data_IF_680006123962
#
_entry.id   IF_680006123962
#
_cell.length_a   1.000
_cell.length_b   1.000
_cell.length_c   1.000
_cell.angle_alpha   90.00
_cell.angle_beta   90.00
_cell.angle_gamma   90.00
#
_symmetry.space_group_name_H-M   'P 1'
#
loop_
_entity.id
_entity.type
_entity.pdbx_description
1 polymer ?
#
# COMPACT_ATOMS: atom_id res chain seq x y z
N UNK A 1 -14.99 -5.83 0.20
CA UNK A 1 -15.16 -4.09 0.14
C UNK A 1 -15.73 -3.98 1.49
N UNK A 2 -16.97 -4.69 2.22
CA UNK A 2 -17.18 -4.25 3.71
C UNK A 2 -16.54 -4.50 4.30
N UNK A 3 -15.82 -5.94 4.35
CA UNK A 3 -14.75 -6.59 5.49
C UNK A 3 -13.29 -5.45 5.54
N UNK A 4 -13.31 -4.77 4.53
CA UNK A 4 -12.28 -4.00 4.67
C UNK A 4 -12.55 -2.23 5.06
N UNK A 5 -13.60 -1.85 4.92
CA UNK A 5 -14.39 -0.75 4.80
C UNK A 5 -14.80 -0.99 7.06
N UNK A 6 -15.38 -2.09 7.53
CA UNK A 6 -15.41 -2.19 8.72
C UNK A 6 -13.81 -2.00 9.16
N UNK A 7 -12.75 -2.86 8.64
CA UNK A 7 -11.58 -2.38 9.87
C UNK A 7 -11.13 -1.12 9.64
N UNK A 8 -11.53 -0.22 8.40
CA UNK A 8 -10.97 1.14 8.50
C UNK A 8 -11.47 2.04 9.73
N UNK A 9 -12.70 1.41 9.95
CA UNK A 9 -13.30 2.43 11.05
C UNK A 9 -13.12 1.75 12.25
N UNK A 10 -13.28 0.28 12.37
CA UNK A 10 -13.04 -0.14 13.75
C UNK A 10 -11.87 -0.76 14.67
N UNK A 11 -10.78 -0.94 13.74
CA UNK A 11 -9.70 -1.64 14.43
C UNK A 11 -9.31 -1.35 15.35
N UNK A 12 -8.77 -0.06 15.60
CA UNK A 12 -8.12 0.54 16.54
C UNK A 12 -9.27 0.29 18.31
N UNK A 13 -10.56 0.79 17.81
CA UNK A 13 -11.08 0.51 18.92
C UNK A 13 -11.31 -1.11 19.41
N UNK A 14 -11.31 -1.92 18.74
CA UNK A 14 -11.60 -3.25 18.54
C UNK A 14 -10.30 -3.93 19.49
N UNK A 15 -9.15 -3.56 18.66
CA UNK A 15 -7.54 -3.83 19.52
C UNK A 15 -7.60 -3.15 20.23
N UNK A 16 -7.92 -1.71 21.35
CA UNK A 16 -7.84 -1.77 22.30
C UNK A 16 -8.98 -1.98 23.10
N UNK A 17 -9.75 -2.92 22.94
CA UNK A 17 -10.78 -3.67 23.69
C UNK A 17 -12.21 -2.47 24.15
N UNK A 18 -12.30 -1.36 23.15
CA UNK A 18 -13.25 -0.26 23.39
C UNK A 18 -14.74 -0.86 22.97
N UNK A 19 -16.03 -0.59 24.05
CA UNK A 19 -16.77 -1.92 24.44
C UNK A 19 -17.68 -1.64 22.98
N UNK A 20 -18.05 -0.58 22.53
CA UNK A 20 -19.06 -0.36 21.02
C UNK A 20 -18.42 -0.71 19.90
N UNK A 21 -17.23 -0.59 19.70
CA UNK A 21 -16.01 -0.92 18.37
C UNK A 21 -16.24 -2.27 18.44
N UNK A 22 -15.59 -3.16 19.42
CA UNK A 22 -14.43 -4.22 19.76
C UNK A 22 -16.63 -4.87 19.61
N UNK A 23 -17.65 -4.83 20.12
CA UNK A 23 -18.62 -5.62 19.96
C UNK A 23 -19.04 -6.03 18.21
N UNK A 24 -19.20 -4.63 17.91
CA UNK A 24 -19.49 -4.33 16.33
C UNK A 24 -18.58 -5.29 15.61
N UNK A 25 -17.56 -5.22 15.65
CA UNK A 25 -16.59 -5.98 14.96
C UNK A 25 -16.42 -7.45 15.27
N UNK A 26 -16.47 -7.98 16.39
CA UNK A 26 -16.83 -9.47 16.25
C UNK A 26 -17.88 -9.74 16.11
N UNK A 27 -18.97 -8.91 16.32
CA UNK A 27 -20.45 -9.35 15.24
C UNK A 27 -20.47 -9.69 13.83
N UNK A 28 -19.82 -8.59 12.76
CA UNK A 28 -19.52 -8.84 11.98
C UNK A 28 -18.89 -9.78 11.43
N UNK A 29 -17.64 -9.90 12.36
CA UNK A 29 -16.85 -11.45 12.16
C UNK A 29 -17.41 -12.79 11.94
N UNK A 30 -18.13 -12.83 13.26
CA UNK A 30 -19.03 -14.38 13.56
C UNK A 30 -20.09 -13.95 12.05
N UNK A 31 -20.35 -13.40 11.93
CA UNK A 31 -21.36 -13.42 10.20
C UNK A 31 -20.85 -13.57 9.11
N UNK A 32 -19.05 -13.27 9.29
CA UNK A 32 -18.87 -14.15 8.00
C UNK A 32 -18.45 -15.34 8.39
N UNK A 33 -17.94 -15.46 9.53
CA UNK A 33 -17.86 -17.15 10.44
C UNK A 33 -18.21 -18.15 9.29
N UNK A 34 -20.03 -17.36 10.09
CA UNK A 34 -21.21 -18.04 9.99
C UNK A 34 -21.58 -18.36 8.19
N UNK A 35 -21.35 -17.16 7.59
CA UNK A 35 -21.75 -17.97 6.08
C UNK A 35 -20.59 -18.60 5.18
N UNK A 36 -18.82 -18.66 5.94
CA UNK A 36 -18.21 -20.01 5.68
C UNK A 36 -18.78 -21.14 5.88
N UNK A 37 -18.90 -21.28 7.32
CA UNK A 37 -20.23 -22.29 7.81
C UNK A 37 -20.58 -22.86 7.09
N UNK A 38 -22.05 -22.09 6.60
CA UNK A 38 -23.03 -22.36 5.37
C UNK A 38 -22.72 -22.96 4.19
N UNK A 39 -21.51 -22.30 3.37
CA UNK A 39 -21.09 -22.73 2.24
C UNK A 39 -20.23 -23.88 2.45
N UNK A 40 -19.18 -24.44 4.08
CA UNK A 40 -18.45 -25.87 4.17
C UNK A 40 -19.93 -27.05 4.04
N UNK A 41 -21.10 -26.49 4.32
CA UNK A 41 -22.50 -27.34 4.49
C UNK A 41 -22.87 -27.76 3.55
N UNK A 42 -23.08 -26.87 2.30
CA UNK A 42 -22.74 -26.89 0.65
C UNK A 42 -22.02 -27.53 -0.35
N UNK A 43 -20.95 -27.50 0.44
CA UNK A 43 -20.05 -27.90 -0.91
C UNK A 43 -19.33 -29.31 -0.85
N UNK A 44 -19.56 -29.66 -2.00
CA UNK A 44 -19.14 -31.41 -1.99
C UNK A 44 -17.89 -31.88 -1.71
N UNK A 45 -18.03 -33.31 -1.26
CA UNK A 45 -16.52 -33.55 -0.44
C UNK A 45 -15.34 -33.21 -1.22
N UNK A 46 -15.39 -33.21 -2.35
CA UNK A 46 -14.43 -33.26 -3.05
C UNK A 46 -13.64 -31.81 -3.48
N UNK A 47 -14.44 -30.95 -2.78
CA UNK A 47 -14.39 -29.32 -3.24
C UNK A 47 -13.41 -29.09 -2.22
N UNK A 48 -12.21 -28.45 -3.33
CA UNK A 48 -11.78 -27.77 -2.17
C UNK A 48 -11.89 -25.82 -2.09
N UNK A 49 -11.86 -25.30 -0.84
CA UNK A 49 -12.35 -24.04 -0.19
C UNK A 49 -10.54 -23.31 -0.36
N UNK A 50 -10.98 -22.41 -0.76
CA UNK A 50 -9.63 -20.96 -0.43
C UNK A 50 -10.37 -20.08 0.38
N UNK A 51 -9.77 -19.38 1.35
CA UNK A 51 -10.30 -18.14 1.96
C UNK A 51 -9.22 -17.21 1.92
N UNK A 52 -8.63 -16.15 1.49
CA UNK A 52 -7.06 -15.32 1.60
C UNK A 52 -7.96 -13.56 1.70
N UNK A 53 -6.81 -13.04 2.09
CA UNK A 53 -7.10 -11.40 2.15
C UNK A 53 -6.03 -11.35 0.94
N UNK A 54 -5.84 -10.00 0.41
CA UNK A 54 -4.81 -9.37 -0.59
C UNK A 54 -4.02 -8.38 0.39
N UNK A 55 -4.23 -8.13 1.25
CA UNK A 55 -3.36 -7.35 2.74
C UNK A 55 -3.96 -7.49 3.84
N UNK A 56 -2.80 -7.19 4.71
CA UNK A 56 -3.25 -7.42 6.46
C UNK A 56 -3.72 -6.11 6.99
N UNK A 57 -4.18 -6.11 8.39
CA UNK A 57 -4.59 -4.54 8.71
C UNK A 57 -3.89 -4.15 10.09
N UNK A 58 -3.74 -2.59 10.69
CA UNK A 58 -3.19 -2.66 11.65
C UNK A 58 -3.79 -0.92 11.85
N UNK A 59 -3.85 -0.96 13.40
CA UNK A 59 -4.18 0.77 13.44
C UNK A 59 -2.97 1.67 12.98
N UNK A 60 -4.31 2.27 12.55
CA UNK A 60 -3.36 4.31 11.94
C UNK A 60 -3.57 4.87 13.39
N UNK A 61 -2.28 5.39 13.41
CA UNK A 61 -1.77 6.14 14.16
C UNK A 61 -1.79 7.37 13.94
N UNK A 62 -1.54 8.20 12.51
CA UNK A 62 -1.44 9.19 11.53
C UNK A 62 -0.93 9.15 10.39
N UNK A 63 -1.84 9.72 9.56
CA UNK A 63 -1.93 10.28 8.33
C UNK A 63 -0.87 10.89 7.97
N UNK A 64 0.46 10.37 6.84
CA UNK A 64 1.49 11.32 6.58
C UNK A 64 1.31 11.53 5.29
N UNK A 65 2.02 12.88 4.91
CA UNK A 65 1.89 13.77 3.33
C UNK A 65 2.93 13.67 3.19
N UNK A 66 3.65 12.99 2.45
CA UNK A 66 5.06 13.02 1.78
C UNK A 66 5.25 14.20 0.81
N UNK A 67 4.21 15.05 0.07
CA UNK A 67 4.23 15.53 -0.64
C UNK A 67 4.50 16.71 -0.01
N UNK A 68 4.03 17.00 1.33
CA UNK A 68 4.59 18.09 2.08
C UNK A 68 6.11 18.10 2.70
N UNK A 69 6.33 16.99 2.96
CA UNK A 69 8.14 16.79 3.11
C UNK A 69 8.49 17.23 1.84
N UNK A 70 8.44 16.51 0.26
CA UNK A 70 9.04 16.76 -0.71
C UNK A 70 9.14 18.14 -0.84
N UNK A 71 8.08 19.11 -0.64
CA UNK A 71 7.51 20.72 -0.55
C UNK A 71 8.94 21.18 0.16
N UNK A 72 8.43 20.92 1.28
CA UNK A 72 9.63 21.48 2.30
C UNK A 72 10.78 21.07 2.55
N UNK A 73 11.17 20.59 1.68
CA UNK A 73 12.86 20.31 1.37
C UNK A 73 13.17 20.57 -0.17
N UNK A 74 12.28 21.23 -0.70
CA UNK A 74 12.30 22.01 -2.13
C UNK A 74 12.52 21.18 -3.46
N UNK A 75 11.99 19.52 -3.46
CA UNK A 75 11.74 19.17 -4.32
C UNK A 75 10.81 18.68 -4.95
N UNK A 76 9.24 19.15 -4.26
CA UNK A 76 8.35 19.90 -5.23
C UNK A 76 7.98 21.41 -5.45
N UNK A 77 7.86 21.76 -6.11
CA UNK A 77 7.20 23.41 -5.79
C UNK A 77 5.81 23.37 -6.85
N UNK A 78 5.35 23.68 -6.05
CA UNK A 78 3.34 24.67 -6.28
C UNK A 78 2.77 25.37 -6.48
N UNK A 79 2.23 26.05 -7.29
CA UNK A 79 1.15 27.34 -7.24
C UNK A 79 -0.14 26.87 -7.67
N UNK A 80 -0.97 28.15 -6.85
CA UNK A 80 -2.43 27.66 -7.23
C UNK A 80 -2.45 27.79 -8.68
N UNK A 81 -3.59 26.84 -9.45
CA UNK A 81 -3.99 26.94 -10.76
C UNK A 81 -5.32 28.31 -10.61
N UNK A 82 -5.45 29.87 -11.89
CA UNK A 82 -6.03 30.56 -11.91
C UNK A 82 -7.31 30.84 -11.14
N UNK A 83 -7.69 31.40 -10.19
CA UNK A 83 -8.50 31.38 -9.40
C UNK A 83 -8.68 30.54 -8.44
N UNK A 84 -7.82 30.14 -8.09
CA UNK A 84 -7.50 29.16 -7.02
C UNK A 84 -7.06 29.92 -5.62
N UNK A 85 -7.37 29.81 -4.41
CA UNK A 85 -6.55 30.19 -3.47
C UNK A 85 -5.22 29.32 -2.69
N UNK A 86 -5.32 28.20 -3.31
CA UNK A 86 -4.58 27.05 -3.21
C UNK A 86 -3.86 26.20 -4.10
N UNK A 87 -3.01 25.17 -4.57
CA UNK A 87 -2.76 23.74 -5.15
C UNK A 87 -3.53 22.91 -4.38
N UNK A 88 -4.48 22.13 -5.54
CA UNK A 88 -5.09 21.02 -5.32
C UNK A 88 -4.90 19.75 -5.11
N UNK A 89 -3.85 19.81 -6.36
CA UNK A 89 -3.14 18.64 -7.15
C UNK A 89 -1.90 18.62 -7.61
N UNK A 90 -0.92 17.18 -7.49
CA UNK A 90 -0.09 17.37 -8.24
C UNK A 90 0.12 17.94 -9.66
N UNK A 91 -0.80 17.83 -10.14
CA UNK A 91 -0.83 18.69 -11.55
C UNK A 91 -0.82 20.36 -11.77
N UNK A 92 -0.91 20.89 -10.24
CA UNK A 92 -0.36 22.37 -10.22
C UNK A 92 1.13 22.98 -9.90
N UNK A 93 2.00 21.42 -10.18
CA UNK A 93 3.28 21.45 -9.91
C UNK A 93 3.81 22.71 -10.65
N UNK A 94 4.53 23.17 -10.85
CA UNK A 94 6.08 24.39 -11.24
C UNK A 94 6.48 23.69 -12.04
N UNK A 95 7.49 24.12 -12.79
CA UNK A 95 8.29 23.45 -14.15
C UNK A 95 9.98 23.57 -13.77
N UNK A 96 9.74 23.89 -12.04
CA UNK A 96 11.02 23.44 -11.50
C UNK A 96 10.89 22.39 -10.14
N UNK A 97 9.69 22.02 -10.11
CA UNK A 97 9.73 20.51 -9.57
C UNK A 97 10.43 19.24 -9.60
N UNK A 98 11.82 18.64 -8.76
CA UNK A 98 11.79 17.38 -9.12
C UNK A 98 11.76 16.52 -8.90
N UNK A 99 10.64 16.39 -7.78
CA UNK A 99 10.63 15.01 -7.48
C UNK A 99 8.75 15.39 -7.28
N UNK A 100 7.62 14.67 -6.98
CA UNK A 100 6.42 14.04 -6.43
C UNK A 100 5.82 13.00 -6.26
N UNK A 101 5.15 12.83 -5.39
CA UNK A 101 4.52 11.82 -4.88
C UNK A 101 2.59 11.38 -5.36
N UNK A 102 2.21 10.65 -6.16
CA UNK A 102 0.94 10.99 -7.07
C UNK A 102 0.16 9.82 -6.21
N UNK A 103 0.47 8.77 -5.89
CA UNK A 103 -0.13 7.69 -5.42
C UNK A 103 0.83 7.73 -3.81
N UNK A 104 -0.34 6.97 -2.73
CA UNK A 104 0.86 7.01 -1.85
C UNK A 104 1.64 6.32 -1.60
N UNK A 105 2.77 6.72 -1.28
CA UNK A 105 4.61 6.32 -1.18
C UNK A 105 4.59 6.12 -2.80
N UNK A 106 4.19 6.71 -3.64
CA UNK A 106 4.59 6.50 -4.96
C UNK A 106 5.49 7.39 -5.38
N UNK A 107 6.64 7.57 -5.04
CA UNK A 107 7.35 9.03 -5.79
C UNK A 107 8.15 8.75 -7.07
N UNK A 108 7.88 9.80 -7.55
CA UNK A 108 8.34 10.01 -9.21
C UNK A 108 9.13 11.02 -9.22
N UNK A 109 10.14 10.96 -9.78
CA UNK A 109 11.12 12.00 -10.31
C UNK A 109 10.76 12.92 -11.94
N UNK A 110 10.52 14.22 -11.57
CA UNK A 110 10.19 15.05 -12.64
C UNK A 110 10.88 15.08 -13.96
N UNK A 111 11.58 13.51 -14.85
CA UNK A 111 12.34 13.39 -15.62
C UNK A 111 12.30 13.79 -16.82
N UNK A 112 12.84 14.79 -17.77
CA UNK A 112 13.33 15.31 -18.57
C UNK A 112 12.84 14.56 -19.93
N UNK A 113 11.97 14.49 -20.81
CA UNK A 113 11.32 13.42 -21.57
C UNK A 113 10.95 12.50 -21.54
N UNK A 114 10.47 12.18 -20.19
CA UNK A 114 9.05 11.58 -19.92
C UNK A 114 7.86 12.14 -19.16
N UNK A 115 7.96 13.20 -18.48
CA UNK A 115 7.23 14.04 -18.03
C UNK A 115 6.87 14.97 -18.78
N UNK A 116 5.60 15.92 -18.84
CA UNK A 116 5.37 17.08 -19.93
C UNK A 116 6.28 18.05 -19.32
N UNK A 117 6.64 18.11 -17.94
CA UNK A 117 7.22 19.07 -17.33
C UNK A 117 8.37 19.17 -16.89
N UNK A 118 8.85 17.73 -17.36
CA UNK A 118 10.19 17.34 -16.53
C UNK A 118 11.19 18.04 -16.76
N UNK A 119 11.67 18.35 -15.60
CA UNK A 119 13.13 19.17 -14.83
C UNK A 119 14.29 18.63 -14.97
N UNK A 120 14.55 17.51 -14.06
CA UNK A 120 15.31 16.64 -14.21
C UNK A 120 16.01 16.05 -15.54
N UNK A 121 17.30 15.97 -15.63
CA UNK A 121 17.94 15.64 -17.02
C UNK A 121 18.37 14.31 -16.46
N UNK A 122 18.34 13.13 -17.72
CA UNK A 122 18.98 11.91 -17.41
C UNK A 122 19.86 12.01 -16.64
N UNK A 123 20.69 12.88 -16.59
CA UNK A 123 22.20 12.72 -16.03
C UNK A 123 22.43 12.32 -14.56
N UNK A 124 21.22 13.57 -14.20
CA UNK A 124 20.99 13.29 -12.91
C UNK A 124 19.90 12.46 -12.30
N UNK A 125 19.40 11.71 -13.06
CA UNK A 125 18.43 10.83 -12.67
C UNK A 125 19.05 9.65 -11.21
N UNK A 126 19.83 8.92 -11.13
CA UNK A 126 20.27 7.87 -10.49
C UNK A 126 20.81 8.63 -9.14
N UNK A 127 21.42 9.59 -9.23
CA UNK A 127 21.84 10.86 -7.93
C UNK A 127 20.77 11.10 -7.26
N UNK A 128 19.47 12.01 -7.55
CA UNK A 128 18.64 11.99 -7.33
C UNK A 128 17.47 10.85 -6.43
N UNK A 129 17.70 9.88 -6.94
CA UNK A 129 17.12 8.93 -6.50
C UNK A 129 17.46 8.42 -5.44
N UNK A 130 18.88 7.99 -5.79
CA UNK A 130 19.49 7.80 -4.35
C UNK A 130 19.66 8.92 -3.26
N UNK A 131 19.76 9.93 -3.65
CA UNK A 131 19.59 11.08 -2.32
C UNK A 131 18.15 11.01 -1.82
N UNK A 132 17.09 11.36 -2.88
CA UNK A 132 15.51 10.90 -2.05
C UNK A 132 15.46 9.30 -1.42
N UNK A 133 15.99 8.28 -1.30
CA UNK A 133 15.89 7.09 -1.05
C UNK A 133 16.34 7.19 0.60
N UNK A 134 17.72 7.61 0.44
CA UNK A 134 18.27 8.30 1.84
C UNK A 134 17.32 8.25 2.74
N UNK A 135 17.14 10.05 2.20
CA UNK A 135 16.88 11.01 2.81
C UNK A 135 15.69 10.78 3.30
N UNK A 136 14.41 9.94 2.65
CA UNK A 136 13.30 9.65 2.92
C UNK A 136 13.44 8.69 4.53
N UNK A 137 14.08 7.83 4.69
CA UNK A 137 14.15 6.67 5.09
C UNK A 137 14.47 7.67 6.74
N UNK A 138 16.44 8.68 6.60
CA UNK A 138 16.84 8.82 7.52
C UNK A 138 15.88 10.30 8.31
N UNK A 139 14.93 11.26 7.21
CA UNK A 139 14.38 12.79 7.89
C UNK A 139 13.08 12.10 7.78
N UNK A 140 12.19 11.91 7.21
CA UNK A 140 10.76 11.40 7.52
C UNK A 140 9.96 10.66 8.48
N UNK A 141 10.07 12.07 9.78
CA UNK A 141 10.11 11.39 11.36
C UNK A 141 8.37 12.13 11.62
N UNK A 142 7.93 11.45 12.44
CA UNK A 142 6.98 11.73 13.17
C UNK A 142 7.14 13.35 13.90
N UNK A 143 6.46 14.38 13.79
CA UNK A 143 7.10 15.94 14.26
C UNK A 143 6.83 16.01 16.14
N UNK A 144 5.71 14.83 16.57
CA UNK A 144 6.02 15.11 17.60
C UNK A 144 6.23 13.91 18.52
N UNK A 145 6.41 12.74 17.87
CA UNK A 145 7.86 11.11 18.50
C UNK A 145 8.97 11.23 18.36
N UNK A 146 9.20 11.78 16.98
CA UNK A 146 10.65 11.86 16.78
C UNK A 146 10.93 10.53 15.92
N UNK A 147 9.72 9.45 15.95
CA UNK A 147 10.03 8.23 15.19
C UNK A 147 9.85 8.08 13.98
N UNK A 148 11.13 7.63 13.34
CA UNK A 148 10.98 6.99 11.45
C UNK A 148 9.78 7.05 11.31
N UNK A 149 9.24 7.36 10.20
CA UNK A 149 7.72 6.90 9.14
C UNK A 149 8.05 5.89 8.29
N UNK A 150 9.03 5.96 7.57
CA UNK A 150 9.25 5.32 6.68
C UNK A 150 10.00 4.05 7.08
N UNK A 151 10.24 3.32 6.49
CA UNK A 151 11.17 1.75 6.97
C UNK A 151 11.76 1.55 6.08
N UNK A 152 11.29 1.63 4.78
CA UNK A 152 12.44 1.43 3.45
C UNK A 152 11.83 2.25 2.34
N UNK A 153 13.20 2.07 1.47
CA UNK A 153 12.21 2.74 0.05
C UNK A 153 12.15 1.59 -1.14
N UNK A 154 12.10 1.06 -1.84
CA UNK A 154 12.40 0.43 -2.99
C UNK A 154 12.42 0.83 -4.08
N UNK A 155 13.28 0.40 -4.58
CA UNK A 155 13.73 1.15 -6.53
C UNK A 155 12.69 0.41 -7.29
N UNK A 156 11.86 1.09 -8.27
CA UNK A 156 10.82 0.10 -9.15
C UNK A 156 11.44 -0.94 -9.83
N UNK A 157 13.05 -1.22 -9.99
CA UNK A 157 13.79 -2.34 -10.42
C UNK A 157 13.44 -3.24 -9.65
N UNK A 158 13.40 -3.08 -8.81
CA UNK A 158 13.54 -4.67 -7.48
C UNK A 158 12.15 -5.58 -7.46
N UNK A 159 11.25 -4.51 -8.12
CA UNK A 159 9.39 -5.05 -8.05
C UNK A 159 8.89 -4.98 -9.60
N UNK A 160 8.73 -3.98 -10.21
CA UNK A 160 8.52 -3.73 -11.57
C UNK A 160 9.51 -4.41 -12.45
N UNK A 161 8.10 -5.09 -13.97
CA UNK A 161 8.72 -5.54 -15.17
C UNK A 161 7.51 -5.47 -15.95
N UNK A 162 7.56 -5.53 -17.14
CA UNK A 162 7.11 -5.78 -18.44
C UNK A 162 6.92 -4.47 -19.11
N UNK A 163 5.98 -4.31 -19.85
CA UNK A 163 6.07 -2.92 -21.05
C UNK A 163 5.47 -1.89 -20.65
N UNK A 164 5.16 -1.98 -19.23
CA UNK A 164 4.58 -0.50 -18.22
C UNK A 164 5.64 -0.11 -17.40
N UNK A 165 6.89 -0.62 -17.28
CA UNK A 165 7.90 -0.50 -16.28
C UNK A 165 8.30 1.03 -16.75
N UNK A 166 7.94 1.84 -17.60
CA UNK A 166 8.72 3.10 -17.86
C UNK A 166 8.24 4.03 -17.29
N UNK A 167 6.48 3.38 -16.93
CA UNK A 167 5.49 4.68 -16.51
C UNK A 167 5.20 4.46 -15.02
N UNK A 168 6.35 3.27 -14.25
CA UNK A 168 6.11 3.01 -12.72
C UNK A 168 6.45 3.91 -12.12
N UNK A 169 6.09 4.48 -10.73
CA UNK A 169 6.75 5.08 -9.92
C UNK A 169 8.37 4.92 -9.39
N UNK A 170 9.22 5.76 -9.51
CA UNK A 170 10.27 5.32 -9.39
C UNK A 170 11.29 5.15 -8.29
N UNK A 171 10.15 5.27 -7.31
CA UNK A 171 10.75 4.88 -5.40
C UNK A 171 9.29 4.28 -5.19
N UNK A 172 9.82 3.69 -4.53
CA UNK A 172 8.10 3.06 -3.46
C UNK A 172 8.51 3.71 -1.63
N UNK A 173 8.23 4.62 -1.22
CA UNK A 173 8.54 4.23 0.07
C UNK A 173 7.18 3.77 0.92
N UNK A 174 7.78 2.67 1.66
CA UNK A 174 7.28 1.54 2.75
C UNK A 174 7.30 2.24 4.11
N UNK A 175 5.71 2.82 4.55
CA UNK A 175 5.95 3.19 5.80
C UNK A 175 6.12 2.05 6.98
N UNK A 176 6.49 2.60 8.38
CA UNK A 176 6.13 1.38 9.62
C UNK A 176 4.64 1.51 9.50
N UNK A 177 4.15 0.44 10.28
CA UNK A 177 2.94 0.23 10.54
C UNK A 177 2.36 1.35 11.55
N UNK A 178 1.21 1.72 11.24
CA UNK A 178 0.59 2.93 11.99
C UNK A 178 0.33 4.22 11.24
N UNK A 179 1.62 3.91 9.96
CA UNK A 179 1.87 5.46 9.33
C UNK A 179 0.88 5.23 8.07
N UNK A 180 0.08 5.72 7.74
CA UNK A 180 -0.72 5.79 6.40
C UNK A 180 -0.42 6.88 5.14
N UNK A 181 0.65 6.92 4.27
CA UNK A 181 1.14 7.58 3.07
C UNK A 181 -0.32 7.95 2.72
N UNK A 182 -0.32 9.55 2.21
CA UNK A 182 -1.29 10.01 1.52
C UNK A 182 -0.66 10.76 0.36
N UNK A 183 -1.13 10.85 -0.53
CA UNK A 183 -0.66 11.78 -1.81
C UNK A 183 -1.01 13.35 -2.45
N UNK A 184 -1.96 13.61 -0.81
CA UNK A 184 -2.34 14.67 -1.04
C UNK A 184 -1.34 16.25 -0.97
N UNK A 185 -1.80 17.42 -1.78
CA UNK A 185 -0.88 18.26 -1.43
C UNK A 185 -1.56 19.56 -0.82
N UNK A 186 -0.60 20.23 -0.53
CA UNK A 186 -1.48 21.72 -0.17
C UNK A 186 -1.35 21.56 1.71
N UNK A 187 -0.85 20.59 2.20
CA UNK A 187 -0.90 19.94 3.32
C UNK A 187 -0.08 21.24 4.37
N UNK A 188 -0.73 21.46 5.60
CA UNK A 188 -0.03 22.11 6.56
C UNK A 188 0.84 21.29 7.70
N UNK A 189 0.81 20.19 7.58
CA UNK A 189 1.35 19.55 8.42
C UNK A 189 1.73 18.08 7.85
N UNK A 190 3.25 17.37 7.85
CA UNK A 190 3.83 16.16 7.76
C UNK A 190 2.32 14.90 8.02
N UNK A 191 2.59 14.80 9.61
CA UNK A 191 1.36 13.91 9.98
C UNK A 191 0.23 14.21 10.78
N UNK A 192 -0.56 13.84 10.41
CA UNK A 192 -1.75 14.22 11.09
C UNK A 192 -2.48 12.85 11.79
N UNK A 193 -3.54 13.07 12.84
CA UNK A 193 -4.45 12.45 13.20
C UNK A 193 -5.62 12.47 12.20
N UNK A 194 -5.96 11.17 11.65
CA UNK A 194 -7.21 11.41 11.00
C UNK A 194 -8.45 10.63 11.64
N UNK A 195 -9.44 10.65 10.58
CA UNK A 195 -10.82 10.11 11.07
C UNK A 195 -10.71 8.07 10.92
N UNK A 196 -9.54 7.59 10.33
CA UNK A 196 -9.53 5.73 10.26
C UNK A 196 -8.85 5.46 11.54
N UNK A 197 -9.55 4.50 11.93
CA UNK A 197 -8.79 3.68 12.70
C UNK A 197 -8.03 2.66 12.39
N UNK A 198 -8.13 2.15 11.54
CA UNK A 198 -7.08 1.13 10.69
C UNK A 198 -6.38 1.45 9.56
N UNK A 199 -5.28 0.69 9.04
CA UNK A 199 -5.09 0.65 7.66
C UNK A 199 -4.69 -0.89 7.09
N UNK A 200 -4.58 -0.47 5.91
CA UNK A 200 -3.36 -2.08 5.28
C UNK A 200 -2.00 -2.04 6.08
N UNK A 201 -1.22 -2.68 5.92
CA UNK A 201 0.00 -3.08 5.98
C UNK A 201 0.73 -4.19 5.13
N UNK A 202 1.45 -3.64 4.79
CA UNK A 202 2.22 -4.19 3.83
C UNK A 202 2.76 -5.52 3.84
N UNK A 203 2.65 -6.40 4.59
CA UNK A 203 2.86 -8.01 5.19
C UNK A 203 1.21 -8.47 5.92
N UNK A 204 1.44 -9.49 6.28
CA UNK A 204 0.44 -10.28 7.06
C UNK A 204 -1.08 -10.62 6.73
N UNK A 205 -0.79 -10.63 5.41
CA UNK A 205 -2.35 -11.37 4.74
C UNK A 205 -2.29 -13.05 5.07
N UNK A 206 -3.81 -13.38 4.94
CA UNK A 206 -3.57 -14.86 5.34
C UNK A 206 -4.03 -15.29 4.51
N UNK A 207 -3.87 -16.62 4.33
CA UNK A 207 -3.61 -17.50 2.82
C UNK A 207 -4.93 -19.04 3.18
N UNK A 208 -5.38 -19.66 3.19
CA UNK A 208 -6.23 -20.48 4.08
C UNK A 208 -6.62 -21.45 2.73
N UNK A 209 -6.36 -22.79 2.63
CA UNK A 209 -6.78 -23.67 1.89
C UNK A 209 -7.28 -24.99 2.58
N UNK A 210 -8.80 -25.47 2.28
CA UNK A 210 -9.10 -26.65 2.89
C UNK A 210 -9.28 -27.44 1.25
N UNK A 211 -8.61 -29.07 1.19
CA UNK A 211 -9.45 -29.65 0.22
C UNK A 211 -8.79 -31.02 0.47
N UNK A 212 -8.66 -32.19 -0.12
CA UNK A 212 -8.19 -33.65 0.07
C UNK A 212 -6.89 -34.23 0.07
N UNK A 213 -6.03 -33.54 -0.78
CA UNK A 213 -4.97 -33.90 -0.72
C UNK A 213 -3.68 -32.96 -0.39
N UNK A 214 -4.79 -31.72 0.42
CA UNK A 214 -3.73 -30.56 1.11
C UNK A 214 -3.01 -30.93 2.64
N UNK A 215 -1.87 -31.00 2.27
CA UNK A 215 -0.68 -30.92 3.15
C UNK A 215 -0.82 -29.90 4.26
N UNK A 216 -0.59 -29.74 5.69
CA UNK A 216 -0.71 -29.13 6.65
C UNK A 216 0.91 -28.18 6.47
N UNK A 217 0.59 -26.88 6.19
CA UNK A 217 1.98 -26.07 6.60
C UNK A 217 1.68 -24.83 6.80
N UNK A 218 2.35 -24.25 7.41
CA UNK A 218 2.41 -22.16 7.75
C UNK A 218 3.44 -21.68 7.10
N UNK A 219 3.56 -21.99 6.35
CA UNK A 219 5.05 -21.21 5.25
C UNK A 219 4.49 -20.17 4.61
N UNK A 220 5.08 -19.12 4.77
CA UNK A 220 4.88 -17.36 4.78
C UNK A 220 5.51 -17.90 2.89
N UNK A 221 4.33 -17.10 1.92
CA UNK A 221 4.82 -17.25 0.61
C UNK A 221 4.00 -15.70 -0.20
N UNK A 222 4.34 -15.19 -1.16
CA UNK A 222 3.64 -14.03 -1.74
C UNK A 222 2.77 -14.10 -2.31
N UNK A 223 1.56 -13.28 -1.99
CA UNK A 223 0.43 -13.22 -2.74
C UNK A 223 0.33 -13.88 -4.07
N UNK A 224 1.40 -13.34 -4.71
CA UNK A 224 1.39 -13.36 -6.39
C UNK A 224 1.34 -15.43 -6.44
N UNK A 225 1.99 -16.06 -5.89
CA UNK A 225 1.41 -17.23 -5.79
C UNK A 225 -0.03 -17.62 -5.59
N UNK A 226 -1.26 -17.08 -5.21
CA UNK A 226 -2.04 -17.66 -4.95
C UNK A 226 -2.77 -17.97 -6.38
N UNK A 227 -2.60 -17.41 -7.39
CA UNK A 227 -3.47 -17.68 -8.92
C UNK A 227 -2.33 -19.06 -9.52
N UNK A 228 -1.10 -18.84 -9.18
CA UNK A 228 -0.58 -20.25 -9.32
C UNK A 228 -1.31 -21.53 -8.92
N UNK A 229 -1.09 -21.20 -7.55
CA UNK A 229 -1.81 -21.82 -6.35
C UNK A 229 -3.37 -22.82 -7.34
N UNK A 230 -4.38 -21.55 -7.31
CA UNK A 230 -5.77 -21.90 -7.71
C UNK A 230 -5.94 -22.91 -9.18
N UNK A 231 -4.48 -22.51 -9.91
CA UNK A 231 -4.11 -23.13 -11.18
C UNK A 231 -4.49 -24.56 -11.11
N UNK A 232 -3.27 -24.98 -10.18
CA UNK A 232 -2.71 -25.98 -9.51
C UNK A 232 -3.76 -27.23 -8.91
N UNK A 233 -4.59 -26.65 -8.20
CA UNK A 233 -5.80 -26.96 -7.82
C UNK A 233 -6.90 -27.53 -9.07
N UNK A 234 -7.24 -26.37 -9.70
CA UNK A 234 -7.92 -26.92 -11.17
C UNK A 234 -7.42 -27.54 -11.94
N UNK A 235 -6.16 -28.37 -11.80
CA UNK A 235 -5.40 -29.09 -12.91
C UNK A 235 -4.97 -28.83 -14.58
N UNK A 236 -5.11 -26.84 -14.54
CA UNK A 236 -5.07 -26.29 -15.25
C UNK A 236 -3.60 -25.56 -15.12
N UNK A 237 -2.98 -25.31 -16.30
CA UNK A 237 -1.39 -25.08 -16.84
C UNK A 237 -1.88 -23.20 -16.70
N UNK A 238 -0.97 -22.66 -15.43
CA UNK A 238 -1.03 -21.15 -16.02
C UNK A 238 -0.70 -20.37 -17.00
N UNK A 239 -1.26 -19.01 -17.00
CA UNK A 239 -0.72 -18.34 -18.21
C UNK A 239 1.04 -18.04 -18.37
N UNK A 240 1.17 -18.24 -19.52
CA UNK A 240 2.91 -17.61 -19.65
C UNK A 240 2.56 -16.04 -19.32
N UNK A 241 4.03 -16.08 -18.28
CA UNK A 241 4.33 -14.27 -17.67
C UNK A 241 3.71 -14.24 -16.37
N UNK A 242 2.80 -14.88 -15.54
CA UNK A 242 2.10 -15.32 -14.63
C UNK A 242 3.95 -15.14 -13.20
N UNK A 243 3.72 -14.34 -12.35
CA UNK A 243 4.46 -14.36 -11.52
C UNK A 243 4.19 -15.12 -10.49
N UNK A 244 5.17 -15.98 -9.39
CA UNK A 244 4.52 -16.56 -8.55
C UNK A 244 4.83 -18.78 -9.00
N UNK A 245 4.86 -19.50 -7.68
CA UNK A 245 4.68 -20.51 -7.99
C UNK A 245 3.37 -20.95 -6.84
N UNK A 246 3.14 -22.25 -7.25
CA UNK A 246 2.10 -22.78 -6.31
C UNK A 246 2.62 -23.62 -5.32
N UNK A 247 1.88 -23.08 -4.06
CA UNK A 247 2.44 -23.46 -2.87
C UNK A 247 2.30 -24.82 -2.25
N UNK A 248 1.26 -25.26 -2.91
CA UNK A 248 0.41 -26.81 -2.04
C UNK A 248 0.96 -27.90 -3.00
#
# INVERSE_FOLDING_TARGET
METDRINHFLWRGWEQGEAPWKAAFDDYYRKIDGFVGQLLERLPEDCELIVLSDHGFCSVEKEVYLNHWLESQGYLKLAPAAGKEKPESVADMLPETRAYSLIPGRVFINLAGREQKGSVPQAAYEDLRRELSDRLVAEVKDPESGKPIIAKVIRREEIYRGPMFERAADLIAVPFDGYDLKGNVAKSELAIRGDLQGMHTFADAFFFVRGHDIAKGDNGFSIVSAFATCCKLMGVQPPEGIEGEAVI
#
